data_IF_950083787368
#
_entry.id   IF_950083787368
#
_cell.length_a   1.000
_cell.length_b   1.000
_cell.length_c   1.000
_cell.angle_alpha   90.00
_cell.angle_beta   90.00
_cell.angle_gamma   90.00
#
_symmetry.space_group_name_H-M   'P 1'
#
loop_
_entity.id
_entity.type
_entity.pdbx_description
1 polymer ?
#
# COMPACT_ATOMS: atom_id res chain seq x y z
N UNK A 1 4.51 -3.90 14.49
CA UNK A 1 4.98 -3.41 12.78
C UNK A 1 2.94 -3.26 12.86
N UNK A 2 2.78 -2.51 12.51
CA UNK A 2 1.31 -2.05 12.31
C UNK A 2 0.57 -2.85 10.80
N UNK A 3 -0.62 -2.35 10.76
CA UNK A 3 -0.89 -3.15 9.43
C UNK A 3 -0.50 -2.76 8.39
N UNK A 4 -0.72 -3.56 7.09
CA UNK A 4 0.16 -2.87 6.14
C UNK A 4 -1.18 -1.66 5.16
N UNK A 5 -0.96 -0.52 5.56
CA UNK A 5 -2.02 0.42 5.11
C UNK A 5 -0.94 1.41 5.64
N UNK A 6 -1.17 2.76 4.21
CA UNK A 6 -0.61 3.87 4.22
C UNK A 6 -1.43 4.71 5.90
N UNK A 7 -0.12 5.43 6.07
CA UNK A 7 -0.30 6.32 7.37
C UNK A 7 -1.05 7.80 6.54
N UNK A 8 -1.91 8.48 7.23
CA UNK A 8 -1.89 9.99 6.82
C UNK A 8 -0.89 10.75 6.37
N UNK A 9 0.34 10.52 6.93
CA UNK A 9 1.85 11.17 6.41
C UNK A 9 1.94 10.73 4.51
N UNK A 10 1.52 9.30 4.22
CA UNK A 10 1.77 8.86 3.39
C UNK A 10 0.76 9.84 2.53
N UNK A 11 -0.52 9.81 2.50
CA UNK A 11 -1.22 10.03 1.60
C UNK A 11 -1.28 11.84 1.27
N UNK A 12 -0.55 12.30 2.68
CA UNK A 12 -0.17 13.75 2.51
C UNK A 12 0.79 14.31 1.72
N UNK A 13 1.74 13.18 1.47
CA UNK A 13 3.28 13.19 0.99
C UNK A 13 3.34 12.67 -0.67
N UNK A 14 2.10 12.07 -0.96
CA UNK A 14 1.87 11.24 -1.96
C UNK A 14 2.28 12.56 -3.95
N UNK A 15 3.50 12.46 -4.40
CA UNK A 15 3.22 13.62 -5.25
C UNK A 15 2.88 13.27 -6.68
N UNK A 16 2.60 12.30 -6.77
CA UNK A 16 1.73 11.61 -8.31
C UNK A 16 0.78 10.75 -8.01
N UNK A 17 -0.30 10.70 -8.76
CA UNK A 17 -1.47 9.95 -8.74
C UNK A 17 -1.57 8.73 -9.52
N UNK A 18 -0.32 8.69 -10.05
CA UNK A 18 -0.05 6.93 -10.47
C UNK A 18 0.68 6.48 -10.22
N UNK A 19 1.37 6.66 -8.83
CA UNK A 19 2.12 5.62 -8.27
C UNK A 19 1.44 5.16 -7.73
N UNK A 20 2.29 3.69 -7.43
CA UNK A 20 1.30 2.48 -6.58
C UNK A 20 2.43 2.13 -4.98
N UNK A 21 1.86 2.34 -4.38
CA UNK A 21 2.72 2.35 -2.70
C UNK A 21 1.65 1.01 -2.42
N UNK A 22 3.42 -0.08 -2.16
CA UNK A 22 3.12 -1.45 -1.71
C UNK A 22 3.63 -0.76 -0.35
N UNK A 23 2.52 -1.41 0.74
CA UNK A 23 3.16 -1.43 1.90
C UNK A 23 3.13 -2.80 2.59
N UNK A 24 4.12 -3.44 3.07
CA UNK A 24 4.28 -4.28 4.00
C UNK A 24 4.67 -4.26 5.51
N UNK A 25 3.98 -5.55 5.67
CA UNK A 25 3.40 -5.52 7.30
C UNK A 25 4.28 -6.82 7.68
N UNK A 26 5.00 -6.84 8.33
CA UNK A 26 5.75 -8.10 9.15
C UNK A 26 5.43 -8.62 10.50
N UNK A 27 4.15 -8.31 10.80
CA UNK A 27 3.37 -8.53 12.06
C UNK A 27 3.04 -9.96 11.76
N UNK A 28 2.82 -10.51 10.91
CA UNK A 28 2.65 -12.08 10.66
C UNK A 28 4.03 -12.40 9.09
N UNK A 29 3.92 -14.25 9.27
CA UNK A 29 4.71 -15.12 8.28
C UNK A 29 3.37 -15.79 7.40
N UNK A 30 3.80 -15.74 6.19
CA UNK A 30 4.29 -14.60 5.53
C UNK A 30 4.20 -13.39 5.77
N UNK A 31 5.10 -12.37 5.37
CA UNK A 31 4.78 -10.86 5.37
C UNK A 31 3.27 -10.41 4.47
N UNK A 32 2.23 -9.93 5.21
CA UNK A 32 1.34 -9.34 4.39
C UNK A 32 2.05 -7.86 3.41
N UNK A 33 1.80 -8.24 2.38
CA UNK A 33 2.04 -7.43 0.90
C UNK A 33 0.67 -6.45 0.84
N UNK A 34 0.43 -5.42 0.39
CA UNK A 34 -0.97 -4.71 -0.14
C UNK A 34 -0.42 -3.11 -0.72
N UNK A 35 -1.23 -3.32 -2.12
CA UNK A 35 -0.81 -2.06 -3.10
C UNK A 35 -2.27 -1.08 -3.09
N UNK A 36 -1.72 -0.21 -3.07
CA UNK A 36 -2.72 0.99 -2.74
C UNK A 36 -2.24 2.54 -3.97
N UNK A 37 -3.32 3.32 -4.09
CA UNK A 37 -2.90 4.40 -5.13
C UNK A 37 -3.82 5.31 -4.12
N UNK A 38 -3.32 6.63 -4.38
CA UNK A 38 -3.51 8.03 -3.67
C UNK A 38 -3.52 8.75 -4.39
N UNK A 39 -5.03 9.41 -4.10
CA UNK A 39 -5.09 10.20 -5.61
C UNK A 39 -6.15 11.22 -4.75
N UNK A 40 -6.00 12.57 -4.99
CA UNK A 40 -7.08 13.12 -4.52
C UNK A 40 -7.61 13.34 -3.03
N UNK A 41 -6.46 12.59 -2.29
CA UNK A 41 -6.96 12.23 -0.95
C UNK A 41 -7.36 11.44 -0.63
N UNK A 42 -7.67 10.73 -1.66
CA UNK A 42 -8.44 8.76 -1.45
C UNK A 42 -7.41 8.27 -1.49
N UNK A 43 -7.93 6.85 -0.36
CA UNK A 43 -6.76 5.34 -0.42
C UNK A 43 -7.36 4.19 -1.16
N UNK A 44 -7.40 4.12 -2.39
CA UNK A 44 -7.85 2.79 -3.19
C UNK A 44 -6.50 1.84 -3.05
N UNK A 45 -6.87 0.73 -2.62
CA UNK A 45 -6.77 -0.54 -2.61
C UNK A 45 -6.61 -1.14 -4.05
N UNK A 46 -6.02 -2.28 -4.31
CA UNK A 46 -5.03 -2.34 -5.49
C UNK A 46 -4.59 -3.86 -5.20
N UNK A 47 -5.59 -4.96 -5.89
CA UNK A 47 -5.01 -6.12 -6.16
C UNK A 47 -3.51 -6.29 -6.51
N UNK A 48 -2.73 -7.44 -5.71
CA UNK A 48 -1.64 -7.63 -5.79
C UNK A 48 -1.71 -9.04 -6.25
N UNK A 49 -1.29 -9.26 -7.74
CA UNK A 49 -0.79 -10.80 -8.52
C UNK A 49 0.20 -11.05 -8.29
N UNK A 50 0.12 -11.91 -7.11
CA UNK A 50 1.09 -12.65 -6.61
C UNK A 50 1.07 -13.95 -6.61
N UNK A 51 0.85 -14.88 -8.38
CA UNK A 51 0.89 -16.06 -8.62
C UNK A 51 2.46 -15.92 -9.18
N UNK A 52 3.33 -16.40 -8.22
CA UNK A 52 4.66 -17.08 -8.51
C UNK A 52 4.42 -18.81 -8.81
N UNK A 53 4.17 -19.25 -9.91
CA UNK A 53 4.20 -20.68 -9.85
C UNK A 53 5.38 -21.30 -10.04
#
# INVERSE_FOLDING_TARGET
>A
SSEAFPSPTDLRLAPDPNWHYLIVSLKMQPPQVRSFRMVDGAIIEEDVLSSIM
#
